data_IF_512315576190
#
_entry.id   IF_512315576190
#
_cell.length_a   1.000
_cell.length_b   1.000
_cell.length_c   1.000
_cell.angle_alpha   90.00
_cell.angle_beta   90.00
_cell.angle_gamma   90.00
#
_symmetry.space_group_name_H-M   'P 1'
#
loop_
_entity.id
_entity.type
_entity.pdbx_description
1 polymer ?
#
# COMPACT_ATOMS: atom_id res chain seq x y z
N UNK A 1 34.16 15.24 19.35
CA UNK A 1 33.81 16.62 19.72
C UNK A 1 32.66 17.05 18.96
N UNK A 2 31.59 17.47 20.11
CA UNK A 2 30.09 17.64 19.18
C UNK A 2 30.00 19.34 18.89
N UNK A 3 30.42 19.66 17.68
CA UNK A 3 30.37 20.59 16.88
C UNK A 3 29.32 21.73 16.90
N UNK A 4 28.05 21.21 16.95
CA UNK A 4 26.77 21.63 17.06
C UNK A 4 26.35 21.99 18.80
N UNK A 5 25.02 22.92 18.94
CA UNK A 5 24.51 22.74 19.86
C UNK A 5 23.24 21.49 20.44
N UNK A 6 23.43 20.92 21.32
CA UNK A 6 22.56 20.13 21.48
C UNK A 6 21.16 19.65 20.68
N UNK A 7 20.46 20.51 20.75
CA UNK A 7 19.31 20.69 20.39
C UNK A 7 19.16 20.44 18.73
N UNK A 8 20.13 21.30 18.01
CA UNK A 8 20.39 20.84 16.48
C UNK A 8 21.02 19.41 16.40
N UNK A 9 21.79 19.06 16.67
CA UNK A 9 22.67 17.13 17.11
C UNK A 9 20.98 16.72 16.85
N UNK A 10 19.77 17.06 18.41
CA UNK A 10 18.99 16.36 18.29
C UNK A 10 18.01 16.24 16.94
N UNK A 11 17.99 17.46 16.30
CA UNK A 11 17.13 17.53 15.24
C UNK A 11 17.76 16.89 14.13
N UNK A 12 19.16 16.93 13.89
CA UNK A 12 19.85 15.97 12.65
C UNK A 12 19.19 14.58 13.39
N UNK A 13 19.11 13.68 13.87
CA UNK A 13 19.42 12.67 14.34
C UNK A 13 17.94 12.35 14.24
N UNK A 14 17.03 13.30 14.44
CA UNK A 14 15.61 12.71 14.57
C UNK A 14 15.29 12.59 12.89
N UNK A 15 16.05 13.51 11.37
CA UNK A 15 15.83 13.37 10.28
C UNK A 15 16.60 12.60 9.35
N UNK A 16 17.52 11.62 10.52
CA UNK A 16 18.64 10.58 9.82
C UNK A 16 17.95 9.72 10.42
N UNK A 17 16.72 9.23 10.85
CA UNK A 17 15.91 8.15 11.32
C UNK A 17 15.01 7.68 10.08
N UNK A 18 14.47 9.10 9.26
CA UNK A 18 14.17 8.64 8.33
C UNK A 18 14.31 7.84 7.09
N UNK A 19 13.63 7.02 6.63
CA UNK A 19 14.40 5.95 5.29
C UNK A 19 15.18 6.98 4.26
N UNK A 20 15.95 6.33 3.92
CA UNK A 20 16.35 7.52 2.34
C UNK A 20 17.38 8.44 3.35
N UNK A 21 17.39 8.88 4.11
CA UNK A 21 17.93 9.95 4.64
C UNK A 21 19.25 10.21 5.19
N UNK A 22 20.37 10.01 4.42
CA UNK A 22 21.76 9.87 5.43
C UNK A 22 22.05 10.97 6.47
N UNK A 23 22.95 10.84 6.99
CA UNK A 23 23.58 12.12 7.94
C UNK A 23 23.95 13.54 7.84
N UNK A 24 24.64 13.63 6.36
CA UNK A 24 24.81 14.20 5.29
C UNK A 24 23.02 15.02 5.03
N UNK A 25 22.15 14.75 4.44
CA UNK A 25 21.23 14.89 4.31
C UNK A 25 20.34 15.84 5.32
N UNK A 26 20.67 14.99 6.59
CA UNK A 26 19.51 15.36 7.59
C UNK A 26 20.00 16.65 8.39
N UNK A 27 21.01 17.12 8.35
CA UNK A 27 22.20 17.98 8.87
C UNK A 27 21.55 19.19 7.71
N UNK A 28 21.50 19.34 6.30
CA UNK A 28 20.91 20.02 5.81
C UNK A 28 19.75 20.49 5.69
N UNK A 29 18.80 19.44 6.03
CA UNK A 29 17.44 19.56 6.10
C UNK A 29 16.94 20.22 7.64
N UNK A 30 17.90 19.54 8.70
CA UNK A 30 17.84 20.77 10.36
C UNK A 30 18.43 21.98 9.69
N UNK A 31 19.33 22.52 9.06
CA UNK A 31 20.04 24.22 8.95
C UNK A 31 18.77 24.60 8.18
N UNK A 32 18.44 23.85 7.23
CA UNK A 32 16.99 24.77 6.39
C UNK A 32 16.02 24.96 7.62
N UNK A 33 15.72 24.38 8.41
CA UNK A 33 14.42 24.50 9.20
C UNK A 33 14.73 25.51 10.06
N UNK A 34 16.48 25.49 10.78
CA UNK A 34 17.14 26.36 11.28
C UNK A 34 16.77 28.17 10.58
N UNK A 35 16.49 28.01 9.20
CA UNK A 35 16.71 29.48 8.73
C UNK A 35 15.62 30.24 8.20
N UNK A 36 14.42 28.56 8.63
CA UNK A 36 12.92 29.52 8.77
C UNK A 36 12.61 30.45 9.63
N UNK A 37 11.37 31.10 9.52
CA UNK A 37 10.32 31.43 10.52
C UNK A 37 10.14 30.40 11.83
N UNK A 38 10.36 30.64 12.70
CA UNK A 38 9.26 29.77 14.19
C UNK A 38 7.87 29.06 13.88
N UNK A 39 7.11 30.20 12.96
CA UNK A 39 5.67 29.76 12.73
C UNK A 39 6.05 28.29 11.73
N UNK A 40 6.93 28.72 10.53
CA UNK A 40 6.80 27.36 9.72
C UNK A 40 7.32 26.13 10.50
N UNK A 41 8.11 26.26 11.47
CA UNK A 41 8.59 24.77 12.24
C UNK A 41 7.74 24.86 13.01
N UNK A 42 6.84 25.11 13.73
CA UNK A 42 4.96 25.25 14.30
C UNK A 42 4.51 24.37 13.53
N UNK A 43 4.01 24.98 12.05
CA UNK A 43 3.09 24.52 11.07
C UNK A 43 3.95 22.78 10.74
N UNK A 44 5.13 23.25 10.63
CA UNK A 44 5.17 21.65 10.16
C UNK A 44 5.67 20.46 11.61
N UNK A 45 5.40 20.36 12.62
CA UNK A 45 5.18 20.08 13.86
C UNK A 45 4.18 19.62 13.49
N UNK A 46 3.08 20.56 14.30
CA UNK A 46 1.75 20.51 14.11
C UNK A 46 0.73 19.47 12.96
N UNK A 47 1.49 19.42 11.72
CA UNK A 47 1.27 18.79 10.54
C UNK A 47 2.05 17.31 10.69
N UNK A 48 2.90 17.04 11.69
CA UNK A 48 2.84 15.86 11.59
C UNK A 48 2.38 15.17 12.69
N UNK A 49 2.18 15.85 13.85
CA UNK A 49 1.18 15.51 14.68
C UNK A 49 -0.12 14.97 14.34
N UNK A 50 -0.38 15.65 13.48
CA UNK A 50 -1.97 15.57 13.11
C UNK A 50 -2.33 14.48 12.11
N UNK A 51 -1.71 14.74 11.44
CA UNK A 51 -1.36 13.08 10.29
C UNK A 51 -1.13 12.01 11.13
N UNK A 52 -0.83 11.97 12.03
CA UNK A 52 -0.12 10.78 12.96
C UNK A 52 -1.61 10.44 14.27
N UNK A 53 -2.08 11.47 14.10
CA UNK A 53 -3.52 11.18 14.94
C UNK A 53 -4.84 10.98 14.68
N UNK A 54 -4.85 11.75 13.37
CA UNK A 54 -6.38 12.08 12.52
C UNK A 54 -6.04 10.99 11.49
N UNK A 55 -5.64 10.18 11.30
CA UNK A 55 -5.62 9.42 9.74
C UNK A 55 -5.41 8.28 10.65
N UNK A 56 -6.46 7.06 10.82
CA UNK A 56 -7.03 5.92 10.84
C UNK A 56 -7.05 4.95 9.82
N UNK A 57 -7.68 3.48 9.98
CA UNK A 57 -7.93 2.69 8.92
C UNK A 57 -9.75 2.82 8.79
N UNK A 58 -9.94 3.00 7.98
CA UNK A 58 -11.33 2.69 7.03
C UNK A 58 -11.13 0.87 7.84
N UNK A 59 -12.90 1.14 8.55
CA UNK A 59 -13.00 -0.08 9.31
C UNK A 59 -13.69 -1.12 8.14
N UNK A 60 -13.88 -1.12 6.46
CA UNK A 60 -14.55 -1.82 5.98
C UNK A 60 -13.35 -2.48 4.40
N UNK A 61 -12.77 -1.48 4.05
CA UNK A 61 -11.55 -1.87 3.62
C UNK A 61 -9.91 -1.72 3.98
N UNK A 62 -9.95 -1.39 5.27
CA UNK A 62 -8.61 -0.86 5.61
C UNK A 62 -7.59 0.11 5.89
N UNK A 63 -8.09 0.82 4.14
CA UNK A 63 -7.19 1.80 3.67
C UNK A 63 -7.18 3.07 4.74
N UNK A 64 -6.23 4.06 4.24
CA UNK A 64 -5.84 5.38 4.94
C UNK A 64 -7.43 6.16 4.96
N UNK A 65 -8.44 6.68 6.12
CA UNK A 65 -9.38 7.42 6.27
C UNK A 65 -8.85 8.78 7.25
N UNK A 66 -9.68 9.76 7.36
CA UNK A 66 -9.89 10.38 8.05
C UNK A 66 -10.50 10.39 9.37
N UNK A 67 -10.13 10.28 10.37
CA UNK A 67 -11.09 9.77 11.74
C UNK A 67 -11.20 7.81 11.82
N UNK A 68 -12.31 8.04 12.13
CA UNK A 68 -13.11 6.47 12.26
C UNK A 68 -14.22 6.09 11.50
N UNK A 69 -14.67 6.93 10.60
CA UNK A 69 -15.57 6.58 9.11
C UNK A 69 -14.92 5.56 8.33
N UNK A 70 -15.89 5.76 7.17
CA UNK A 70 -15.60 4.86 6.41
C UNK A 70 -14.43 5.90 5.36
N UNK A 71 -14.02 5.11 4.14
CA UNK A 71 -12.95 6.05 3.51
C UNK A 71 -14.11 6.61 2.28
N UNK A 72 -13.99 7.56 1.68
CA UNK A 72 -14.54 7.53 0.45
C UNK A 72 -14.56 6.69 -0.99
N UNK A 73 -13.96 6.13 -0.98
CA UNK A 73 -14.33 4.98 -1.86
C UNK A 73 -14.94 3.80 -1.25
N UNK A 74 -14.95 3.59 -0.01
CA UNK A 74 -16.14 3.10 0.34
C UNK A 74 -17.49 3.34 0.79
N UNK A 75 -17.62 4.47 1.10
CA UNK A 75 -18.99 5.37 1.04
C UNK A 75 -19.66 5.78 0.04
N UNK A 76 -19.27 5.45 -1.33
CA UNK A 76 -19.01 5.57 -2.90
C UNK A 76 -20.29 5.08 -3.14
N UNK A 77 -21.73 5.29 -3.49
CA UNK A 77 -22.63 4.75 -3.85
C UNK A 77 -22.42 4.46 -5.68
N UNK A 78 -21.46 5.09 -6.37
CA UNK A 78 -21.08 4.81 -7.73
C UNK A 78 -20.17 3.62 -7.94
N UNK A 79 -19.09 3.07 -7.09
CA UNK A 79 -18.28 1.62 -6.91
C UNK A 79 -19.62 0.69 -6.91
N UNK A 80 -19.14 -0.68 -7.35
CA UNK A 80 -19.46 -1.70 -7.30
C UNK A 80 -18.75 -2.49 -6.30
N UNK A 81 -19.63 -2.40 -5.63
CA UNK A 81 -19.19 -3.31 -4.15
C UNK A 81 -19.26 -4.90 -4.21
N UNK A 82 -19.54 -5.19 -5.28
CA UNK A 82 -19.70 -6.87 -5.11
C UNK A 82 -18.05 -7.03 -5.61
N UNK A 83 -17.13 -6.42 -6.44
CA UNK A 83 -15.92 -6.11 -6.70
C UNK A 83 -14.70 -5.49 -6.11
N UNK A 84 -14.25 -6.67 -5.36
CA UNK A 84 -13.06 -6.03 -4.37
C UNK A 84 -11.42 -6.41 -5.12
N UNK A 85 -10.69 -5.46 -5.28
CA UNK A 85 -9.35 -5.39 -4.88
C UNK A 85 -8.37 -4.94 -4.11
N UNK A 86 -7.95 -6.69 -3.74
CA UNK A 86 -6.60 -6.59 -2.69
C UNK A 86 -5.94 -6.24 -3.05
N UNK A 87 -4.95 -5.32 -2.35
CA UNK A 87 -3.66 -4.50 -2.56
C UNK A 87 -2.94 -4.61 -0.70
N UNK A 88 -1.72 -4.74 -0.91
CA UNK A 88 -0.37 -5.05 -0.02
C UNK A 88 -0.69 -3.56 0.76
N UNK A 89 -0.57 -2.25 0.25
CA UNK A 89 -0.03 -1.19 0.78
C UNK A 89 -1.39 0.00 0.63
N UNK A 90 -1.91 0.91 1.01
CA UNK A 90 -2.33 1.94 0.88
C UNK A 90 -2.06 2.67 -0.56
N UNK A 91 -0.94 2.84 -0.42
CA UNK A 91 -0.10 3.70 -1.83
C UNK A 91 -0.17 2.95 -3.11
N UNK A 92 -0.69 1.42 -3.31
CA UNK A 92 -1.14 0.21 -4.21
C UNK A 92 -2.34 1.05 -4.68
N UNK A 93 -3.67 1.15 -3.70
CA UNK A 93 -4.88 2.06 -4.07
C UNK A 93 -4.69 3.45 -5.04
N UNK A 94 -3.72 4.55 -4.72
CA UNK A 94 -3.40 5.37 -5.35
C UNK A 94 -3.30 5.20 -6.59
N UNK A 95 -2.18 4.48 -6.78
CA UNK A 95 -1.74 3.53 -8.15
C UNK A 95 -2.63 3.31 -9.23
N UNK A 96 -3.83 2.53 -8.47
CA UNK A 96 -5.23 1.68 -9.18
C UNK A 96 -6.05 3.20 -9.21
N UNK A 97 -6.29 4.25 -8.62
CA UNK A 97 -7.10 4.95 -8.25
C UNK A 97 -6.79 5.92 -9.69
N UNK A 98 -5.41 6.11 -10.15
CA UNK A 98 -4.73 7.32 -10.96
C UNK A 98 -5.26 6.66 -12.21
N UNK A 99 -5.43 5.14 -12.51
CA UNK A 99 -5.67 4.98 -13.88
C UNK A 99 -7.18 5.61 -14.23
N UNK A 100 -8.12 5.20 -13.38
CA UNK A 100 -9.51 5.79 -13.23
C UNK A 100 -9.98 4.62 -14.21
N UNK A 101 -9.74 3.45 -13.89
CA UNK A 101 -10.36 2.44 -14.87
C UNK A 101 -10.94 1.00 -14.12
N UNK A 102 -10.64 1.04 -12.67
CA UNK A 102 -11.26 0.47 -11.59
C UNK A 102 -12.46 1.20 -11.13
N UNK A 103 -13.81 0.15 -11.42
CA UNK A 103 -14.95 0.75 -10.52
C UNK A 103 -15.42 0.39 -9.05
N UNK A 104 -14.71 -0.66 -8.90
CA UNK A 104 -14.82 -1.54 -7.81
C UNK A 104 -14.14 -0.82 -6.27
N UNK A 105 -14.41 -1.64 -5.35
CA UNK A 105 -13.40 -1.21 -3.93
C UNK A 105 -12.17 -1.97 -3.53
N UNK A 106 -11.82 -1.84 -2.76
CA UNK A 106 -10.35 -2.44 -2.24
C UNK A 106 -10.30 -3.00 -1.02
N UNK A 107 -9.87 -3.43 -0.77
CA UNK A 107 -8.95 -4.11 0.56
C UNK A 107 -7.47 -4.39 0.38
N UNK A 108 -7.13 -3.30 1.61
CA UNK A 108 -5.65 -3.46 1.89
C UNK A 108 -5.43 -4.18 2.72
N UNK A 109 -4.12 -5.17 2.61
CA UNK A 109 -3.61 -6.45 4.04
C UNK A 109 -2.37 -5.35 4.65
N UNK A 110 -2.02 -4.12 4.38
CA UNK A 110 -1.32 -3.74 5.06
C UNK A 110 0.00 -4.52 5.27
N UNK A 111 0.22 -5.08 3.99
CA UNK A 111 1.70 -6.26 3.78
C UNK A 111 1.43 -7.28 3.04
N UNK A 112 2.68 -7.78 3.33
CA UNK A 112 2.74 -9.68 2.38
C UNK A 112 3.03 -10.67 3.57
N UNK A 113 2.66 -12.12 3.28
CA UNK A 113 3.10 -12.95 3.96
C UNK A 113 4.89 -13.15 3.51
N UNK A 114 5.48 -12.64 4.69
CA UNK A 114 7.04 -12.75 4.63
C UNK A 114 7.76 -13.59 5.94
N UNK A 115 8.12 -14.91 5.91
CA UNK A 115 8.66 -15.41 6.58
C UNK A 115 10.26 -14.92 7.34
N UNK A 116 10.74 -14.50 6.43
CA UNK A 116 11.78 -13.96 6.38
C UNK A 116 11.72 -12.02 6.96
N UNK A 117 11.09 -11.67 6.75
CA UNK A 117 10.77 -10.49 7.55
C UNK A 117 9.88 -10.74 8.88
N UNK A 118 9.58 -12.11 9.61
CA UNK A 118 8.65 -12.66 10.51
C UNK A 118 7.37 -12.32 10.38
N UNK A 119 6.74 -11.54 9.46
CA UNK A 119 5.55 -11.64 8.89
C UNK A 119 4.69 -12.80 8.61
N UNK A 120 3.75 -12.64 9.72
CA UNK A 120 2.56 -14.36 9.80
C UNK A 120 1.64 -13.58 9.00
N UNK A 121 0.13 -14.30 8.41
CA UNK A 121 -1.20 -14.21 8.05
C UNK A 121 -1.92 -13.17 9.21
N UNK A 122 -1.48 -13.46 10.32
CA UNK A 122 -2.21 -12.61 11.63
C UNK A 122 -1.92 -11.70 11.73
N UNK A 123 -0.54 -11.39 11.37
CA UNK A 123 0.22 -9.70 11.55
C UNK A 123 -0.78 -8.79 10.48
N UNK A 124 -1.39 -9.50 9.19
CA UNK A 124 -2.17 -8.77 7.98
C UNK A 124 -3.44 -8.78 8.20
N UNK A 125 -4.19 -7.73 7.66
CA UNK A 125 -5.72 -7.37 7.77
C UNK A 125 -6.40 -8.69 6.76
N UNK A 126 -6.39 -10.01 6.92
CA UNK A 126 -6.43 -10.80 6.22
C UNK A 126 -8.13 -11.45 6.68
N UNK A 127 -7.82 -11.26 8.13
CA UNK A 127 -8.81 -11.74 8.76
C UNK A 127 -10.09 -10.82 8.58
N UNK A 128 -10.14 -9.71 8.41
CA UNK A 128 -11.13 -8.81 7.97
C UNK A 128 -12.04 -8.99 6.50
N UNK A 129 -10.62 -9.21 5.64
CA UNK A 129 -11.23 -9.76 4.44
C UNK A 129 -12.01 -10.85 4.48
N UNK A 130 -11.98 -11.84 5.66
CA UNK A 130 -12.70 -12.92 5.48
C UNK A 130 -14.24 -12.95 6.40
N UNK A 131 -14.03 -12.30 6.66
CA UNK A 131 -15.17 -11.71 7.70
C UNK A 131 -15.83 -10.71 6.43
N UNK A 132 -15.72 -10.02 5.74
CA UNK A 132 -16.51 -9.18 4.66
C UNK A 132 -16.59 -9.75 3.35
N UNK A 133 -15.98 -10.66 3.25
CA UNK A 133 -16.81 -11.70 2.25
C UNK A 133 -17.45 -12.78 2.32
N UNK A 134 -17.31 -13.51 3.76
CA UNK A 134 -18.66 -14.28 4.48
C UNK A 134 -19.84 -13.04 4.72
N UNK A 135 -19.45 -12.11 5.49
CA UNK A 135 -20.97 -11.11 5.26
C UNK A 135 -21.89 -11.50 3.78
N UNK A 136 -21.40 -11.68 2.56
CA UNK A 136 -21.91 -11.76 1.16
C UNK A 136 -21.69 -10.53 0.34
N UNK A 137 -22.64 -10.56 -0.05
CA UNK A 137 -22.19 -9.45 -0.93
C UNK A 137 -20.92 -9.32 -2.61
N UNK A 138 -19.61 -9.86 -2.13
CA UNK A 138 -19.01 -9.94 -2.85
C UNK A 138 -18.59 -10.90 -3.89
N UNK A 139 -18.75 -10.87 -4.70
CA UNK A 139 -18.43 -11.81 -6.40
C UNK A 139 -17.49 -12.27 -6.68
N UNK A 140 -16.60 -11.00 -6.77
CA UNK A 140 -15.07 -11.13 -7.11
C UNK A 140 -14.35 -10.31 -6.43
N UNK A 141 -12.97 -11.38 -6.01
CA UNK A 141 -11.61 -10.91 -5.49
C UNK A 141 -10.51 -11.09 -6.41
N UNK A 142 -9.81 -9.72 -7.06
CA UNK A 142 -8.92 -9.45 -7.58
C UNK A 142 -7.37 -9.37 -6.53
N UNK A 143 -6.89 -10.11 -7.09
CA UNK A 143 -5.21 -10.59 -6.15
C UNK A 143 -4.69 -9.21 -6.63
N UNK A 144 -4.28 -8.37 -6.34
CA UNK A 144 -3.04 -6.72 -6.62
C UNK A 144 -2.18 -7.00 -6.14
N UNK A 145 -1.32 -7.77 -5.08
CA UNK A 145 -0.37 -8.02 -4.60
C UNK A 145 0.45 -7.62 -5.30
N UNK A 146 1.62 -7.58 -5.61
CA UNK A 146 3.23 -7.55 -6.18
C UNK A 146 3.51 -8.47 -7.22
N UNK A 147 4.18 -8.88 -8.03
CA UNK A 147 4.07 -9.76 -9.16
C UNK A 147 6.03 -10.17 -8.29
N UNK A 148 6.21 -10.26 -6.91
CA UNK A 148 7.31 -10.91 -6.49
C UNK A 148 6.68 -12.55 -5.27
N UNK A 149 7.71 -13.36 -5.41
CA UNK A 149 7.62 -14.12 -4.29
C UNK A 149 6.98 -14.21 -3.11
N UNK A 150 6.80 -12.82 -2.34
CA UNK A 150 6.25 -12.61 -0.82
C UNK A 150 4.59 -12.39 -1.50
N UNK A 151 4.11 -11.92 -2.35
CA UNK A 151 2.88 -11.19 -2.64
C UNK A 151 2.40 -12.32 -3.84
N UNK A 152 2.94 -12.99 -4.63
CA UNK A 152 2.95 -14.67 -4.78
C UNK A 152 2.04 -15.41 -3.85
N UNK A 153 3.00 -15.56 -2.83
CA UNK A 153 2.62 -16.43 -2.09
C UNK A 153 1.50 -16.19 -1.09
N UNK A 154 1.09 -15.02 -0.70
CA UNK A 154 0.02 -14.22 -0.48
C UNK A 154 -1.39 -14.57 -1.11
N UNK A 155 -1.31 -13.97 -2.50
CA UNK A 155 -2.38 -14.42 -3.30
C UNK A 155 -2.75 -15.46 -3.47
N UNK A 156 -1.91 -16.54 -3.48
CA UNK A 156 -2.15 -18.11 -3.00
C UNK A 156 -2.87 -18.23 -2.01
N UNK A 157 -2.12 -18.17 -0.85
CA UNK A 157 -2.55 -18.44 0.75
C UNK A 157 -4.26 -17.75 0.86
N UNK A 158 -4.38 -16.55 0.21
CA UNK A 158 -5.85 -16.08 0.06
C UNK A 158 -7.08 -16.80 -0.70
N UNK A 159 -6.49 -16.97 -2.08
CA UNK A 159 -7.27 -18.14 -3.04
C UNK A 159 -7.85 -18.79 -2.62
N UNK A 160 -6.83 -20.16 -1.44
CA UNK A 160 -7.37 -20.91 -0.57
C UNK A 160 -8.14 -21.13 0.43
N UNK A 161 -8.03 -19.65 1.71
CA UNK A 161 -8.67 -19.26 2.42
C UNK A 161 -10.24 -18.49 2.11
N UNK A 162 -10.06 -18.31 0.55
CA UNK A 162 -11.29 -17.40 0.52
C UNK A 162 -12.35 -18.68 -0.81
N UNK A 163 -11.70 -19.88 -0.71
CA UNK A 163 -12.39 -20.86 -1.51
C UNK A 163 -13.46 -21.57 -1.31
N UNK A 164 -14.14 -21.68 0.36
CA UNK A 164 -14.99 -22.07 0.56
C UNK A 164 -16.27 -21.14 0.81
N UNK A 165 -15.75 -20.08 0.20
CA UNK A 165 -16.95 -18.88 0.42
C UNK A 165 -17.58 -18.87 -1.10
N UNK A 166 -17.16 -19.28 -2.39
CA UNK A 166 -17.65 -19.53 -3.25
C UNK A 166 -17.28 -18.42 -4.34
N UNK A 167 -16.56 -17.62 -3.76
CA UNK A 167 -16.18 -16.35 -4.59
C UNK A 167 -15.17 -16.42 -5.46
N UNK A 168 -15.57 -15.65 -6.91
CA UNK A 168 -14.07 -15.74 -7.66
C UNK A 168 -13.13 -14.76 -7.12
N UNK A 169 -11.70 -15.51 -7.19
CA UNK A 169 -10.67 -15.20 -7.14
C UNK A 169 -9.65 -14.73 -8.71
N UNK A 170 -9.35 -13.63 -8.87
CA UNK A 170 -8.48 -13.55 -10.12
C UNK A 170 -7.41 -12.76 -8.99
N UNK A 171 -6.17 -12.92 -9.90
CA UNK A 171 -5.27 -12.07 -10.47
C UNK A 171 -4.94 -10.76 -11.34
N UNK A 172 -4.15 -10.14 -10.81
CA UNK A 172 -3.95 -9.24 -12.31
C UNK A 172 -3.06 -9.44 -13.28
N UNK A 173 -3.45 -9.58 -14.51
CA UNK A 173 -2.45 -10.09 -15.41
C UNK A 173 -0.83 -9.32 -16.01
N UNK A 174 -0.10 -10.33 -16.09
CA UNK A 174 1.38 -10.03 -16.11
C UNK A 174 1.54 -9.55 -17.48
N UNK A 175 2.19 -9.07 -17.54
CA UNK A 175 2.55 -8.13 -19.68
C UNK A 175 3.66 -7.60 -19.46
N UNK A 176 4.08 -7.28 -20.66
CA UNK A 176 5.01 -6.42 -21.17
C UNK A 176 4.08 -5.03 -20.95
N UNK A 177 4.92 -4.52 -20.44
CA UNK A 177 4.65 -3.18 -20.01
C UNK A 177 4.40 -1.90 -21.18
N UNK A 178 3.27 -1.69 -21.93
CA UNK A 178 3.10 -0.98 -23.38
C UNK A 178 3.58 0.33 -23.17
N UNK A 179 4.25 -0.36 -23.96
CA UNK A 179 5.21 1.04 -24.78
C UNK A 179 6.83 0.79 -24.62
N UNK A 180 6.82 -0.17 -24.06
CA UNK A 180 8.48 -1.21 -24.05
C UNK A 180 8.61 -1.69 -25.22
N UNK A 181 9.95 -2.57 -25.52
CA UNK A 181 10.18 -2.61 -26.64
C UNK A 181 10.80 -4.45 -26.09
N UNK A 182 10.27 -5.59 -26.75
CA UNK A 182 10.50 -7.05 -26.86
C UNK A 182 11.86 -7.13 -25.68
N UNK A 183 12.95 -6.37 -26.34
CA UNK A 183 14.31 -6.73 -26.30
C UNK A 183 14.70 -6.37 -24.32
N UNK A 184 13.28 -5.25 -24.05
CA UNK A 184 13.94 -5.27 -22.61
C UNK A 184 13.55 -5.54 -21.67
N UNK A 185 12.98 -6.60 -22.02
CA UNK A 185 11.95 -7.32 -21.11
C UNK A 185 12.86 -8.32 -20.44
N UNK A 186 12.75 -8.46 -19.19
CA UNK A 186 13.78 -9.42 -18.80
C UNK A 186 12.69 -11.05 -19.06
N UNK A 187 13.59 -11.71 -18.57
CA UNK A 187 13.37 -13.55 -19.17
C UNK A 187 11.65 -14.51 -18.33
N UNK A 188 11.74 -13.63 -16.82
CA UNK A 188 10.54 -13.90 -15.68
C UNK A 188 9.26 -13.14 -16.85
N UNK A 189 9.44 -11.68 -17.13
CA UNK A 189 8.25 -10.93 -17.68
C UNK A 189 7.98 -12.13 -18.95
N UNK A 190 9.03 -12.16 -19.86
CA UNK A 190 8.84 -12.43 -21.19
C UNK A 190 7.75 -14.18 -20.84
N UNK A 191 8.35 -15.09 -20.47
CA UNK A 191 7.77 -16.10 -19.45
C UNK A 191 6.16 -16.02 -19.01
N UNK A 192 6.15 -14.94 -18.31
CA UNK A 192 4.70 -14.70 -17.80
C UNK A 192 3.42 -14.09 -18.99
N UNK A 193 4.27 -13.35 -19.75
CA UNK A 193 3.43 -12.98 -20.95
C UNK A 193 3.10 -13.66 -21.74
N UNK A 194 4.15 -15.03 -22.18
CA UNK A 194 3.47 -16.01 -22.92
C UNK A 194 2.07 -16.81 -21.96
N UNK A 195 2.88 -17.13 -21.14
CA UNK A 195 1.47 -17.83 -19.86
C UNK A 195 0.39 -17.07 -20.05
N UNK A 196 0.11 -15.88 -20.13
CA UNK A 196 -1.02 -15.07 -20.23
C UNK A 196 -1.04 -14.74 -21.42
N UNK A 197 -1.01 -15.41 -22.54
CA UNK A 197 -1.39 -14.69 -23.47
C UNK A 197 -2.72 -15.00 -24.37
N UNK A 198 -3.42 -14.30 -24.80
CA UNK A 198 -5.36 -14.35 -24.75
C UNK A 198 -5.09 -14.26 -26.58
N UNK A 199 -6.09 -15.05 -26.85
CA UNK A 199 -6.53 -14.79 -28.27
C UNK A 199 -6.95 -13.72 -28.75
N UNK A 200 -7.06 -13.43 -29.74
CA UNK A 200 -6.76 -11.91 -30.54
C UNK A 200 -8.55 -11.90 -31.59
#
# INVERSE_FOLDING_TARGET
>A
MDYFPAALENLVEQFAKLPGVGRKSAQRLAFYILDQPEQTAKDFAAALLDAKTAIGCCPVCQNLTDGEGQCALCASSKRDHSLVCVVADPKDVMAMERSREYNGVYHVLHGVISPMNHVGPDDLRIQQLVERVAAGGVEEVIMATNPDTEGETTAMYLSRLLKPFGVRTTRLAYGIPVGSHLEFADDATLMRALEGRREI
#
